data_IF_949758379681
#
_entry.id   IF_949758379681
#
_cell.length_a   1.000
_cell.length_b   1.000
_cell.length_c   1.000
_cell.angle_alpha   90.00
_cell.angle_beta   90.00
_cell.angle_gamma   90.00
#
_symmetry.space_group_name_H-M   'P 1'
#
loop_
_entity.id
_entity.type
_entity.pdbx_description
1 polymer ?
#
# COMPACT_ATOMS: atom_id res chain seq x y z
N UNK A 1 -3.82 -19.71 64.61
CA UNK A 1 -3.62 -18.95 63.52
C UNK A 1 -3.60 -19.97 61.97
N UNK A 2 -4.85 -19.38 61.17
CA UNK A 2 -5.38 -18.84 60.55
C UNK A 2 -3.94 -18.44 59.46
N UNK A 3 -4.21 -18.55 58.11
CA UNK A 3 -5.48 -18.56 57.39
C UNK A 3 -4.98 -19.56 56.21
N UNK A 4 -5.96 -20.20 55.76
CA UNK A 4 -6.37 -20.67 54.52
C UNK A 4 -7.53 -19.61 53.46
N UNK A 5 -7.23 -19.06 52.24
CA UNK A 5 -8.16 -18.88 51.03
C UNK A 5 -7.76 -17.69 50.92
N UNK A 6 -8.21 -17.44 49.25
CA UNK A 6 -8.01 -16.06 48.25
C UNK A 6 -7.28 -15.64 47.52
N UNK A 7 -7.47 -16.27 45.76
CA UNK A 7 -8.68 -15.80 44.83
C UNK A 7 -8.25 -17.11 43.95
N UNK A 8 -9.06 -17.93 43.36
CA UNK A 8 -9.57 -18.22 42.48
C UNK A 8 -10.28 -17.43 41.92
N UNK A 9 -10.36 -16.67 40.73
CA UNK A 9 -11.52 -16.54 39.76
C UNK A 9 -11.14 -14.56 39.24
N UNK A 10 -10.94 -14.80 38.27
CA UNK A 10 -10.76 -13.71 37.42
C UNK A 10 -9.59 -13.39 36.04
N UNK A 11 -9.69 -13.56 34.89
CA UNK A 11 -10.75 -13.55 33.94
C UNK A 11 -10.67 -14.53 32.57
N UNK A 12 -11.55 -15.08 32.59
CA UNK A 12 -11.47 -15.79 30.90
C UNK A 12 -11.61 -14.47 30.20
N UNK A 13 -11.05 -14.61 28.92
CA UNK A 13 -11.32 -13.49 27.38
C UNK A 13 -9.86 -13.03 27.15
N UNK A 14 -8.74 -13.60 26.46
CA UNK A 14 -8.53 -12.85 25.72
C UNK A 14 -8.45 -14.58 24.49
N UNK A 15 -8.90 -14.87 23.60
CA UNK A 15 -9.35 -15.50 23.07
C UNK A 15 -10.12 -15.53 21.57
N UNK A 16 -10.04 -14.01 20.81
CA UNK A 16 -11.32 -13.80 20.23
C UNK A 16 -10.40 -12.38 19.78
N UNK A 17 -9.87 -12.23 18.09
CA UNK A 17 -10.54 -12.55 16.86
C UNK A 17 -9.76 -12.28 15.96
N UNK A 18 -8.62 -12.86 15.82
CA UNK A 18 -7.60 -12.60 14.70
C UNK A 18 -8.88 -13.77 13.63
N UNK A 19 -9.52 -13.40 12.75
CA UNK A 19 -10.33 -14.22 11.85
C UNK A 19 -11.13 -12.93 10.81
N UNK A 20 -11.00 -13.22 9.75
CA UNK A 20 -11.66 -12.80 8.28
C UNK A 20 -11.39 -11.93 8.37
N UNK A 21 -10.54 -11.32 6.72
CA UNK A 21 -11.03 -11.72 5.35
C UNK A 21 -9.66 -12.38 4.73
N UNK A 22 -9.17 -13.43 4.60
CA UNK A 22 -8.21 -13.73 3.43
C UNK A 22 -9.69 -14.00 2.35
N UNK A 23 -9.69 -13.15 1.19
CA UNK A 23 -10.20 -13.57 0.58
C UNK A 23 -8.96 -13.81 -0.60
N UNK A 24 -8.64 -15.18 -0.36
CA UNK A 24 -8.21 -15.73 -1.05
C UNK A 24 -9.48 -16.22 -2.14
N UNK A 25 -9.75 -15.72 -2.74
CA UNK A 25 -11.24 -16.72 -3.68
C UNK A 25 -9.93 -16.45 -4.92
N UNK A 26 -9.61 -18.07 -5.13
CA UNK A 26 -9.46 -18.53 -6.79
C UNK A 26 -9.26 -17.69 -7.52
N UNK A 27 -7.99 -18.23 -8.23
CA UNK A 27 -7.27 -18.50 -9.26
C UNK A 27 -8.65 -18.28 -10.25
N UNK A 28 -8.67 -17.53 -10.94
CA UNK A 28 -9.55 -17.19 -12.48
C UNK A 28 -9.44 -15.79 -13.14
N UNK A 29 -9.01 -14.73 -12.17
CA UNK A 29 -8.94 -13.56 -12.52
C UNK A 29 -7.94 -13.01 -12.19
N UNK A 30 -6.61 -12.61 -12.60
CA UNK A 30 -5.70 -12.87 -11.60
C UNK A 30 -5.46 -10.72 -11.52
N UNK A 31 -6.63 -10.71 -11.52
CA UNK A 31 -6.28 -8.52 -11.01
C UNK A 31 -7.08 -8.39 -9.40
N UNK A 32 -7.50 -9.05 -8.98
CA UNK A 32 -8.33 -9.65 -7.66
C UNK A 32 -9.01 -8.29 -7.34
N UNK A 33 -9.70 -8.06 -6.17
CA UNK A 33 -10.95 -7.02 -6.11
C UNK A 33 -10.56 -5.77 -6.00
N UNK A 34 -11.36 -4.67 -7.07
CA UNK A 34 -11.10 -3.15 -7.17
C UNK A 34 -10.54 -2.36 -5.83
N UNK A 35 -11.02 -2.72 -5.03
CA UNK A 35 -10.43 -1.91 -3.46
C UNK A 35 -11.84 -1.24 -3.48
N UNK A 36 -11.32 -0.22 -2.68
CA UNK A 36 -12.59 0.56 -1.57
C UNK A 36 -12.62 2.01 -2.21
N UNK A 37 -11.63 2.74 -2.58
CA UNK A 37 -11.12 3.93 -3.44
C UNK A 37 -11.72 4.37 -4.50
N UNK A 38 -12.61 5.72 -3.61
CA UNK A 38 -13.45 6.36 -4.57
C UNK A 38 -12.82 6.77 -5.94
N UNK A 39 -13.72 6.94 -7.09
CA UNK A 39 -12.93 7.57 -8.44
C UNK A 39 -12.58 8.98 -8.16
N UNK A 40 -11.10 8.63 -8.51
CA UNK A 40 -9.74 9.98 -8.61
C UNK A 40 -9.17 9.83 -7.36
N UNK A 41 -9.26 8.56 -6.65
CA UNK A 41 -8.66 8.97 -5.52
C UNK A 41 -7.76 7.90 -5.45
N UNK A 42 -6.66 7.73 -4.12
CA UNK A 42 -6.19 6.75 -3.73
C UNK A 42 -6.29 6.86 -2.28
N UNK A 43 -6.81 5.52 -1.40
CA UNK A 43 -7.01 5.53 -0.16
C UNK A 43 -5.67 4.37 0.57
N UNK A 44 -5.94 4.50 1.88
CA UNK A 44 -4.98 3.82 2.33
C UNK A 44 -5.14 3.97 4.21
N UNK A 45 -4.09 2.64 4.71
CA UNK A 45 -3.96 3.20 6.27
C UNK A 45 -2.74 3.07 6.27
N UNK A 46 -2.26 4.04 7.09
CA UNK A 46 -0.35 4.48 6.98
C UNK A 46 -0.80 3.99 8.70
N UNK A 47 0.22 2.96 9.02
CA UNK A 47 0.29 2.74 10.47
C UNK A 47 -0.92 2.26 11.06
N UNK A 48 -2.09 2.30 10.75
CA UNK A 48 -3.56 2.34 10.92
C UNK A 48 -4.44 3.41 10.92
N UNK A 49 -3.82 4.66 10.96
CA UNK A 49 -4.09 6.41 10.22
C UNK A 49 -4.55 5.93 9.02
N UNK A 50 -6.06 6.88 8.61
CA UNK A 50 -6.58 6.97 7.37
C UNK A 50 -5.39 8.01 6.71
N UNK A 51 -5.63 7.31 5.18
CA UNK A 51 -5.20 8.33 4.10
C UNK A 51 -5.71 8.26 3.52
N UNK A 52 -6.11 9.35 2.72
CA UNK A 52 -7.16 9.59 1.61
C UNK A 52 -6.54 10.80 0.70
N UNK A 53 -6.38 10.63 -0.50
CA UNK A 53 -5.48 11.58 -1.44
C UNK A 53 -7.41 12.29 -1.71
N UNK A 54 -6.74 13.73 -1.75
CA UNK A 54 -8.17 14.85 -3.04
C UNK A 54 -7.98 14.15 -4.23
N UNK A 55 -8.99 14.42 -5.41
CA UNK A 55 -8.70 13.88 -6.56
C UNK A 55 -7.57 14.95 -7.92
N UNK A 56 -7.79 16.39 -7.08
CA UNK A 56 -6.32 17.03 -7.97
C UNK A 56 -5.42 16.43 -7.80
N UNK A 57 -5.37 16.17 -6.70
CA UNK A 57 -3.75 15.46 -6.05
C UNK A 57 -3.15 14.29 -6.66
N UNK A 58 -4.12 13.30 -7.62
CA UNK A 58 -4.22 12.15 -7.41
C UNK A 58 -4.00 12.31 -9.61
N UNK A 59 -2.81 10.81 -9.33
CA UNK A 59 -2.65 10.83 -11.09
C UNK A 59 -2.40 9.68 -11.17
N UNK A 60 -2.68 9.45 -12.40
CA UNK A 60 -1.95 7.27 -12.69
C UNK A 60 -1.33 8.29 -14.63
N UNK A 61 -0.19 7.61 -14.51
CA UNK A 61 0.02 7.63 -16.32
C UNK A 61 0.75 6.28 -16.64
N UNK A 62 0.71 6.12 -17.59
CA UNK A 62 1.66 5.08 -18.53
C UNK A 62 2.24 5.73 -19.59
N UNK A 63 3.56 5.17 -19.49
CA UNK A 63 5.12 5.82 -20.41
C UNK A 63 4.96 4.27 -20.98
N UNK A 64 5.22 4.47 -22.00
CA UNK A 64 5.85 3.44 -22.65
C UNK A 64 7.38 3.89 -23.82
N UNK A 65 8.46 2.91 -23.89
CA UNK A 65 9.71 3.14 -24.15
C UNK A 65 10.10 1.74 -24.55
N UNK A 66 11.70 1.59 -25.02
CA UNK A 66 12.14 0.41 -25.41
C UNK A 66 12.80 -0.37 -24.20
N UNK A 67 12.08 -0.07 -22.67
CA UNK A 67 12.64 -1.15 -22.02
C UNK A 67 10.70 -1.28 -21.50
N UNK A 68 9.89 -1.22 -22.26
CA UNK A 68 8.46 -1.64 -21.89
C UNK A 68 7.69 -0.75 -21.76
N UNK A 69 6.81 -0.68 -20.59
CA UNK A 69 5.56 0.57 -20.20
C UNK A 69 5.83 0.39 -18.78
N UNK A 70 5.99 1.83 -18.24
CA UNK A 70 5.65 2.17 -16.94
C UNK A 70 5.00 2.27 -16.35
N UNK A 71 4.30 2.29 -15.20
CA UNK A 71 2.68 2.31 -14.87
C UNK A 71 3.11 2.79 -13.69
N UNK A 72 2.77 4.49 -13.57
CA UNK A 72 2.86 4.99 -12.33
C UNK A 72 1.55 5.52 -11.68
N UNK A 73 1.32 5.45 -10.19
CA UNK A 73 0.19 6.43 -9.48
C UNK A 73 0.81 6.78 -8.15
N UNK A 74 0.28 8.11 -8.45
CA UNK A 74 0.39 9.35 -7.34
C UNK A 74 -0.89 9.58 -7.02
N UNK A 75 -0.86 9.61 -5.25
CA UNK A 75 -2.02 10.47 -4.70
C UNK A 75 -1.40 10.93 -3.92
N UNK A 76 -1.54 12.12 -3.83
CA UNK A 76 -1.41 13.48 -2.03
C UNK A 76 -2.75 13.58 -1.47
N UNK A 77 -2.54 13.70 -0.38
CA UNK A 77 -3.68 14.21 0.72
C UNK A 77 -3.14 15.59 1.23
N UNK A 78 -4.13 16.29 2.30
CA UNK A 78 -4.47 17.80 2.12
C UNK A 78 -3.31 18.25 3.06
N UNK A 79 -2.28 17.63 3.24
CA UNK A 79 -1.27 17.61 4.43
C UNK A 79 -0.29 17.96 3.61
N UNK A 80 -0.39 16.92 2.48
CA UNK A 80 1.12 17.03 1.34
C UNK A 80 1.89 15.93 1.91
N UNK A 81 1.34 14.63 2.26
CA UNK A 81 1.72 13.15 2.69
C UNK A 81 0.98 12.45 1.23
N UNK A 82 1.95 11.99 0.77
CA UNK A 82 2.21 11.47 -0.18
C UNK A 82 2.18 9.90 -0.76
N UNK A 83 1.69 8.87 -1.41
CA UNK A 83 1.79 7.38 -1.38
C UNK A 83 1.72 7.62 -3.33
N UNK A 84 3.37 7.01 -3.71
CA UNK A 84 3.55 6.62 -4.88
C UNK A 84 4.25 5.15 -5.04
N UNK A 85 3.32 4.86 -6.66
CA UNK A 85 3.81 3.53 -6.91
C UNK A 85 4.04 3.35 -8.03
N UNK A 86 4.76 2.59 -8.70
CA UNK A 86 5.59 2.23 -10.01
C UNK A 86 6.02 1.44 -10.07
N UNK A 87 5.41 0.37 -11.69
CA UNK A 87 5.69 -0.44 -11.96
C UNK A 87 6.59 -0.76 -13.10
N UNK A 88 8.15 -0.53 -13.36
CA UNK A 88 8.26 -1.06 -14.40
C UNK A 88 8.03 -2.00 -14.98
N UNK A 89 8.20 -2.42 -16.54
CA UNK A 89 7.23 -3.40 -16.83
C UNK A 89 6.51 -3.95 -16.77
N UNK A 90 4.88 -2.78 -16.93
CA UNK A 90 3.76 -3.69 -16.77
C UNK A 90 3.20 -3.92 -17.73
N UNK A 91 2.33 -4.77 -17.73
CA UNK A 91 2.03 -5.54 -19.08
C UNK A 91 0.20 -6.03 -18.77
N UNK A 92 -0.55 -5.30 -17.76
CA UNK A 92 -1.67 -4.82 -17.65
C UNK A 92 -2.67 -5.33 -16.36
N UNK A 93 -3.98 -5.79 -16.43
CA UNK A 93 -4.39 -6.44 -14.78
C UNK A 93 -3.61 -7.28 -14.64
N UNK A 94 -3.10 -7.49 -13.34
CA UNK A 94 -2.60 -8.72 -12.69
C UNK A 94 -1.63 -8.15 -11.24
N UNK A 95 -1.18 -9.31 -10.59
CA UNK A 95 -0.64 -9.01 -9.35
C UNK A 95 0.93 -8.81 -9.83
N UNK A 96 1.85 -7.43 -8.98
CA UNK A 96 2.87 -7.20 -8.73
C UNK A 96 3.61 -6.66 -7.84
N UNK A 97 4.53 -7.92 -7.26
CA UNK A 97 5.33 -7.98 -6.92
C UNK A 97 6.32 -6.95 -5.78
N UNK A 98 6.52 -5.92 -4.97
CA UNK A 98 7.47 -5.30 -4.31
C UNK A 98 8.46 -6.35 -3.59
N UNK A 99 9.74 -5.94 -4.09
CA UNK A 99 10.47 -7.02 -3.66
C UNK A 99 11.02 -8.04 -4.78
N UNK A 100 11.56 -8.85 -3.68
CA UNK A 100 11.36 -10.10 -3.96
C UNK A 100 12.74 -10.44 -5.14
N UNK A 101 12.76 -11.70 -6.25
CA UNK A 101 12.91 -11.51 -7.22
C UNK A 101 13.14 -10.58 -8.18
N UNK A 102 12.52 -9.65 -7.79
CA UNK A 102 11.98 -8.20 -8.94
C UNK A 102 12.54 -7.07 -8.22
N UNK A 103 13.77 -7.17 -7.45
CA UNK A 103 14.74 -5.87 -6.60
C UNK A 103 14.78 -4.76 -7.91
N UNK A 104 13.70 -3.60 -8.03
CA UNK A 104 13.86 -2.21 -8.55
C UNK A 104 12.34 -2.12 -9.53
N UNK A 105 12.08 -3.43 -9.97
CA UNK A 105 11.20 -3.31 -10.55
C UNK A 105 9.61 -2.94 -10.42
N UNK A 106 9.35 -2.68 -9.28
CA UNK A 106 8.14 -2.61 -9.06
C UNK A 106 8.44 -1.59 -7.23
N UNK A 107 8.15 -0.48 -7.23
CA UNK A 107 8.50 0.30 -6.13
C UNK A 107 7.49 0.78 -5.57
N UNK A 108 7.05 1.38 -4.04
CA UNK A 108 6.48 2.03 -3.31
C UNK A 108 6.94 2.73 -2.45
N UNK A 109 6.29 3.94 -2.25
CA UNK A 109 6.61 4.96 -1.40
C UNK A 109 5.52 5.62 -1.02
N UNK A 110 6.03 6.12 0.73
CA UNK A 110 4.72 6.83 1.51
C UNK A 110 5.73 7.91 1.68
N UNK A 111 5.11 9.11 1.50
CA UNK A 111 6.41 11.02 1.77
C UNK A 111 5.39 11.33 3.05
N UNK A 112 6.24 12.15 4.08
CA UNK A 112 5.84 12.97 5.00
C UNK A 112 6.18 14.09 4.36
N UNK A 113 5.50 15.03 3.89
CA UNK A 113 5.61 16.50 3.63
C UNK A 113 5.50 17.26 4.83
N UNK A 114 7.08 17.81 5.38
CA UNK A 114 6.79 19.15 6.54
C UNK A 114 6.73 20.30 5.56
N UNK A 115 5.36 20.90 5.23
CA UNK A 115 5.10 21.99 4.37
C UNK A 115 5.89 23.84 5.34
N UNK A 116 6.23 23.46 6.57
CA UNK A 116 6.74 24.20 6.99
C UNK A 116 8.07 24.38 7.06
N UNK A 117 8.68 22.90 6.40
CA UNK A 117 10.54 22.58 6.35
C UNK A 117 10.42 21.79 5.47
N UNK A 118 10.74 21.72 4.22
CA UNK A 118 10.42 20.80 3.35
C UNK A 118 11.94 20.15 3.32
N UNK A 119 13.02 20.04 3.97
CA UNK A 119 14.30 19.81 4.18
C UNK A 119 14.02 18.47 5.14
N UNK A 120 12.76 18.66 6.11
CA UNK A 120 12.98 18.11 7.18
C UNK A 120 11.51 16.71 6.75
N UNK A 121 11.03 16.57 6.06
CA UNK A 121 10.35 15.98 4.51
C UNK A 121 11.10 14.20 4.95
N UNK A 122 10.30 13.39 5.31
CA UNK A 122 10.42 11.95 5.04
C UNK A 122 10.01 11.43 4.26
N UNK A 123 11.01 10.62 3.31
CA UNK A 123 10.66 9.24 2.17
C UNK A 123 10.44 8.21 2.72
N UNK A 124 9.71 6.93 3.27
CA UNK A 124 9.50 5.74 3.27
C UNK A 124 9.25 4.85 1.75
N UNK A 125 10.52 4.14 1.39
CA UNK A 125 11.11 3.56 0.32
C UNK A 125 10.69 1.83 0.57
N UNK A 126 9.93 1.23 -0.65
CA UNK A 126 9.74 0.11 -0.31
C UNK A 126 10.63 -0.66 -2.02
N UNK A 127 11.04 -1.84 -2.31
CA UNK A 127 11.37 -2.36 -1.87
C UNK A 127 12.43 -1.95 -0.66
N UNK A 128 13.32 -2.30 0.29
CA UNK A 128 14.23 -1.82 1.15
C UNK A 128 15.59 -2.94 1.57
N UNK A 129 14.79 -4.29 1.49
CA UNK A 129 15.93 -4.63 1.74
C UNK A 129 16.39 -5.99 0.52
N UNK A 130 17.10 -6.79 1.23
CA UNK A 130 18.36 -7.52 -0.24
C UNK A 130 16.96 -8.88 0.01
N UNK A 131 16.30 -9.43 -0.98
CA UNK A 131 15.22 -10.57 -1.48
C UNK A 131 14.47 -10.92 -0.47
N UNK A 132 13.45 -9.77 -0.01
CA UNK A 132 12.52 -10.27 0.59
C UNK A 132 11.52 -9.35 -0.37
N UNK A 133 9.98 -9.96 -0.17
CA UNK A 133 8.96 -9.33 0.03
C UNK A 133 8.56 -7.92 0.74
N UNK A 134 8.39 -7.10 0.10
CA UNK A 134 7.67 -5.70 1.14
C UNK A 134 6.63 -5.62 0.41
N UNK A 135 5.85 -5.92 -0.76
CA UNK A 135 4.26 -5.85 -0.72
C UNK A 135 3.82 -6.15 -1.80
N UNK A 136 2.97 -5.65 -2.33
CA UNK A 136 1.89 -5.87 -3.60
C UNK A 136 1.33 -4.97 -3.59
N UNK A 137 1.04 -4.74 -5.31
CA UNK A 137 0.60 -4.11 -6.44
C UNK A 137 -0.71 -4.84 -6.77
N UNK A 138 -1.70 -5.09 -6.83
CA UNK A 138 -2.79 -5.60 -7.59
C UNK A 138 -3.62 -4.65 -8.50
N UNK A 139 -3.23 -4.79 -9.91
CA UNK A 139 -3.94 -3.91 -11.08
C UNK A 139 -5.10 -4.91 -11.37
N UNK A 140 -6.82 -4.79 -10.81
CA UNK A 140 -7.68 -5.12 -11.11
C UNK A 140 -8.65 -4.56 -12.06
N UNK A 141 -8.66 -3.49 -13.29
CA UNK A 141 -8.94 -3.09 -14.33
C UNK A 141 -7.97 -2.19 -14.91
N UNK A 142 -8.13 -1.61 -15.55
CA UNK A 142 -7.42 -1.08 -16.95
C UNK A 142 -7.71 -1.05 -18.28
N UNK A 143 -9.21 -0.77 -18.50
CA UNK A 143 -10.42 -0.45 -19.66
C UNK A 143 -10.35 0.75 -19.28
N UNK A 144 -10.87 1.76 -20.89
CA UNK A 144 -11.35 2.68 -20.94
C UNK A 144 -10.80 4.41 -20.38
N UNK A 145 -9.14 3.87 -20.08
CA UNK A 145 -8.31 5.16 -19.55
C UNK A 145 -8.70 4.73 -17.82
N UNK A 146 -9.55 3.95 -17.14
CA UNK A 146 -9.92 4.11 -15.67
C UNK A 146 -8.82 2.93 -15.06
N UNK A 147 -8.18 3.01 -14.42
CA UNK A 147 -6.82 1.67 -13.57
C UNK A 147 -7.88 1.71 -12.06
N UNK A 148 -8.11 0.77 -11.93
CA UNK A 148 -8.06 0.22 -10.58
C UNK A 148 -7.50 -1.04 -10.07
N UNK A 149 -7.10 -0.86 -8.78
CA UNK A 149 -6.48 -1.41 -7.99
C UNK A 149 -6.41 -1.72 -6.35
N UNK A 150 -5.74 -2.53 -5.84
CA UNK A 150 -5.25 -2.30 -4.49
C UNK A 150 -3.85 -2.69 -4.26
N UNK A 151 -3.34 -2.21 -2.87
CA UNK A 151 -2.18 -2.55 -2.90
C UNK A 151 -1.64 -2.28 -1.58
N UNK A 152 -0.56 -2.88 -0.87
CA UNK A 152 0.06 -3.00 0.33
C UNK A 152 1.60 -2.86 0.42
N UNK A 153 2.36 -2.44 0.98
CA UNK A 153 3.94 -2.51 1.29
C UNK A 153 3.92 -2.05 2.74
N UNK A 154 5.04 -2.96 3.32
CA UNK A 154 6.18 -2.17 4.64
C UNK A 154 7.34 -1.29 3.54
N UNK A 155 7.91 -0.07 3.94
CA UNK A 155 8.28 0.91 3.80
C UNK A 155 9.54 1.14 4.62
N UNK A 156 10.96 1.23 4.60
CA UNK A 156 11.60 1.98 5.35
C UNK A 156 12.57 3.21 4.20
N UNK A 157 12.94 4.49 5.85
CA UNK A 157 13.83 5.13 5.39
C UNK A 157 14.80 5.03 5.09
N UNK A 158 15.92 5.70 4.22
CA UNK A 158 17.14 4.99 4.07
C UNK A 158 17.98 4.67 4.75
N UNK A 159 17.54 4.99 6.12
CA UNK A 159 18.92 4.24 7.18
C UNK A 159 18.37 2.96 7.89
N UNK A 160 17.09 2.89 7.54
CA UNK A 160 16.33 1.25 7.76
C UNK A 160 16.19 1.49 9.35
N UNK A 161 16.07 2.74 9.80
CA UNK A 161 15.47 2.43 11.45
C UNK A 161 14.44 3.04 11.84
N UNK A 162 13.37 3.43 10.91
CA UNK A 162 12.34 3.69 10.71
C UNK A 162 11.42 3.25 9.77
N UNK A 163 9.92 2.65 9.98
CA UNK A 163 9.27 1.96 9.09
C UNK A 163 7.52 2.15 8.74
N UNK A 164 6.79 2.27 7.50
CA UNK A 164 5.49 2.57 7.78
C UNK A 164 4.84 1.72 7.01
N UNK A 165 3.93 0.87 7.78
CA UNK A 165 3.01 0.11 7.39
C UNK A 165 1.85 0.34 6.82
N UNK A 166 1.86 0.04 5.30
CA UNK A 166 0.88 0.88 4.18
C UNK A 166 -0.17 -0.77 3.66
N UNK A 167 -1.48 -0.49 4.89
CA UNK A 167 -2.38 -1.88 4.51
C UNK A 167 -3.52 -1.08 3.88
N UNK A 168 -4.57 -1.81 3.65
CA UNK A 168 -6.23 -1.47 3.35
C UNK A 168 -5.90 -0.72 1.71
N UNK A 169 -5.02 -0.86 0.88
CA UNK A 169 -4.71 0.15 -0.19
C UNK A 169 -5.45 0.03 -1.36
N UNK A 170 -6.38 1.00 -1.80
CA UNK A 170 -6.66 1.16 -2.89
C UNK A 170 -6.60 2.44 -3.50
N UNK A 171 -6.35 2.26 -5.50
CA UNK A 171 -6.81 3.24 -6.03
C UNK A 171 -7.54 3.12 -7.38
N UNK A 172 -8.29 4.37 -7.76
CA UNK A 172 -9.60 4.28 -8.96
C UNK A 172 -8.79 5.47 -9.39
N UNK A 173 -7.79 5.49 -10.51
CA UNK A 173 -7.76 6.78 -10.75
C UNK A 173 -7.70 6.73 -12.32
N UNK A 174 -8.18 7.85 -13.12
CA UNK A 174 -8.29 7.72 -14.54
C UNK A 174 -6.61 8.17 -14.95
N UNK A 175 -6.24 7.25 -16.30
CA UNK A 175 -4.87 7.69 -16.66
C UNK A 175 -4.77 8.56 -17.18
N UNK A 176 -3.31 9.80 -17.27
CA UNK A 176 -3.64 10.62 -18.21
C UNK A 176 -2.76 10.41 -19.23
#
# INVERSE_FOLDING_TARGET
MGRQKKLIKSAKLFFLLMTVFLVACAKDDDGGQGGTAAEGTVVAKVDGEDFKSFKEGTTAAKATGNAGTTLTVLGTDASGFAINLIINGYEGVGTYDIGGDNLVYVTASYVEVDINNPQNSKTFGAPYGEGGLAGEISVSEDENGQLKGTFFFEASNDQKSDFRNVTDGSFNVQIK
#
